data_IF_596727620122
#
_entry.id   IF_596727620122
#
_cell.length_a   1.000
_cell.length_b   1.000
_cell.length_c   1.000
_cell.angle_alpha   90.00
_cell.angle_beta   90.00
_cell.angle_gamma   90.00
#
_symmetry.space_group_name_H-M   'P 1'
#
loop_
_entity.id
_entity.type
_entity.pdbx_description
1 polymer ?
#
# COMPACT_ATOMS: atom_id res chain seq x y z
N UNK A 1 -0.96 -16.29 46.86
CA UNK A 1 -0.59 -16.06 45.21
C UNK A 1 -1.60 -16.12 44.67
N UNK A 2 -1.91 -14.68 43.57
CA UNK A 2 -2.99 -14.99 43.05
C UNK A 2 -2.68 -15.47 41.90
N UNK A 3 -3.78 -16.08 41.30
CA UNK A 3 -4.07 -16.94 39.95
C UNK A 3 -4.22 -15.59 38.78
N UNK A 4 -3.31 -14.99 38.14
CA UNK A 4 -2.80 -14.68 36.67
C UNK A 4 -4.15 -15.07 35.90
N UNK A 5 -5.43 -14.01 35.55
CA UNK A 5 -6.14 -14.33 34.09
C UNK A 5 -5.45 -14.57 32.91
N UNK A 6 -5.83 -15.02 31.72
CA UNK A 6 -5.30 -15.27 31.02
C UNK A 6 -6.41 -13.66 30.19
N UNK A 7 -5.49 -12.76 29.86
CA UNK A 7 -6.09 -11.69 28.59
C UNK A 7 -6.29 -11.88 27.54
N UNK A 8 -7.78 -12.75 27.59
CA UNK A 8 -8.55 -12.90 25.87
C UNK A 8 -8.47 -11.29 25.05
N UNK A 9 -7.42 -11.14 23.97
CA UNK A 9 -7.66 -9.94 23.20
C UNK A 9 -9.32 -10.12 22.87
N UNK A 10 -9.90 -8.90 22.24
CA UNK A 10 -11.01 -8.66 21.91
C UNK A 10 -11.15 -9.50 20.42
N UNK A 11 -12.76 -9.99 20.57
CA UNK A 11 -12.32 -10.36 19.00
C UNK A 11 -13.29 -9.61 18.14
N UNK A 12 -12.68 -8.94 17.25
CA UNK A 12 -13.39 -8.26 15.96
C UNK A 12 -14.26 -9.21 15.45
N UNK A 13 -15.24 -8.63 15.42
CA UNK A 13 -16.73 -8.88 14.93
C UNK A 13 -16.42 -9.06 13.20
N UNK A 14 -16.15 -10.58 12.33
CA UNK A 14 -16.60 -10.69 11.49
C UNK A 14 -17.91 -9.98 10.86
N UNK A 15 -17.49 -8.94 10.21
CA UNK A 15 -19.25 -8.59 9.21
C UNK A 15 -19.27 -9.87 8.14
N UNK A 16 -20.72 -10.42 8.10
CA UNK A 16 -21.24 -11.32 6.94
C UNK A 16 -21.41 -10.88 5.63
N UNK A 17 -20.13 -11.29 4.80
CA UNK A 17 -20.81 -10.89 3.46
C UNK A 17 -21.89 -10.49 2.75
N UNK A 18 -22.54 -9.39 2.92
CA UNK A 18 -23.33 -8.90 2.33
C UNK A 18 -23.48 -9.06 0.91
N UNK A 19 -24.48 -10.07 0.24
CA UNK A 19 -23.91 -10.91 -0.89
C UNK A 19 -25.59 -10.08 -1.66
N UNK A 20 -25.58 -8.64 -1.28
CA UNK A 20 -26.70 -8.00 -1.67
C UNK A 20 -25.78 -7.21 -3.13
N UNK A 21 -26.12 -7.21 -4.31
CA UNK A 21 -25.50 -6.13 -5.40
C UNK A 21 -26.04 -4.63 -4.73
N UNK A 22 -24.71 -4.37 -4.12
CA UNK A 22 -25.05 -3.01 -3.61
C UNK A 22 -25.19 -1.98 -4.84
N UNK A 23 -27.06 -1.02 -3.91
CA UNK A 23 -27.22 -0.11 -5.26
C UNK A 23 -26.93 1.05 -4.87
N UNK A 24 -25.79 1.30 -4.06
CA UNK A 24 -25.15 2.10 -3.94
C UNK A 24 -23.62 2.34 -4.27
N UNK A 25 -23.62 3.75 -4.15
CA UNK A 25 -22.38 4.41 -4.76
C UNK A 25 -21.19 2.97 -4.22
N UNK A 26 -20.12 2.74 -4.59
CA UNK A 26 -18.79 1.90 -4.81
C UNK A 26 -17.32 2.56 -5.10
N UNK A 27 -16.47 2.74 -3.79
CA UNK A 27 -15.49 3.05 -3.90
C UNK A 27 -14.48 2.22 -3.61
N UNK A 28 -13.47 1.69 -4.13
CA UNK A 28 -12.34 1.13 -3.89
C UNK A 28 -10.80 2.06 -3.46
N UNK A 29 -10.31 1.89 -2.23
CA UNK A 29 -9.09 2.55 -2.03
C UNK A 29 -7.96 1.29 -2.39
N UNK A 30 -7.01 1.71 -3.42
CA UNK A 30 -5.91 0.99 -3.24
C UNK A 30 -4.27 1.50 -2.40
N UNK A 31 -3.83 0.79 -1.65
CA UNK A 31 -2.66 1.39 -0.67
C UNK A 31 -1.67 0.99 -1.19
N UNK A 32 -0.22 1.86 -1.37
CA UNK A 32 1.14 1.02 -1.82
C UNK A 32 2.10 1.17 -0.79
N UNK A 33 1.83 0.35 0.61
CA UNK A 33 2.60 0.62 1.34
C UNK A 33 4.48 1.22 0.66
N UNK A 34 4.91 0.40 0.45
CA UNK A 34 6.53 0.17 0.14
C UNK A 34 6.70 1.01 -1.93
N UNK A 35 5.85 1.67 -2.11
CA UNK A 35 5.33 2.34 -3.41
C UNK A 35 6.58 3.02 -4.17
N UNK A 36 7.24 3.47 -3.28
CA UNK A 36 8.94 4.62 -3.54
C UNK A 36 9.60 3.31 -3.31
N UNK A 37 10.15 2.80 -2.85
CA UNK A 37 11.29 1.66 -2.88
C UNK A 37 10.82 0.82 -4.06
N UNK A 38 9.53 0.00 -4.22
CA UNK A 38 9.08 -1.04 -5.27
C UNK A 38 9.83 -0.82 -6.62
N UNK A 39 9.06 0.62 -6.61
CA UNK A 39 8.69 1.17 -7.97
C UNK A 39 10.49 1.26 -8.64
N UNK A 40 11.56 1.60 -7.74
CA UNK A 40 12.41 2.04 -8.22
C UNK A 40 13.51 0.91 -7.84
N UNK A 41 13.23 0.17 -7.29
CA UNK A 41 14.21 -1.13 -6.91
C UNK A 41 14.63 -2.22 -7.95
N UNK A 42 15.90 -2.00 -8.81
CA UNK A 42 15.60 -3.86 -9.78
C UNK A 42 14.90 -4.47 -8.76
N UNK A 43 14.41 -6.08 -10.00
CA UNK A 43 13.76 -7.13 -9.28
C UNK A 43 14.80 -8.10 -9.05
N UNK A 44 16.62 -7.80 -8.83
CA UNK A 44 17.37 -8.60 -8.37
C UNK A 44 17.29 -8.41 -7.05
N UNK A 45 17.24 -7.34 -6.47
CA UNK A 45 17.48 -6.75 -4.92
C UNK A 45 16.44 -6.70 -4.12
N UNK A 46 15.21 -7.09 -5.04
CA UNK A 46 13.94 -7.58 -4.08
C UNK A 46 14.02 -8.15 -2.24
N UNK A 47 14.53 -9.29 -2.53
CA UNK A 47 15.28 -9.93 -1.55
C UNK A 47 16.05 -9.38 -0.10
N UNK A 48 17.10 -8.23 -0.85
CA UNK A 48 18.06 -7.62 -0.17
C UNK A 48 17.31 -6.39 0.68
N UNK A 49 17.92 -5.87 1.65
CA UNK A 49 17.48 -4.50 2.04
C UNK A 49 17.83 -3.31 1.01
N UNK A 50 16.88 -2.81 0.69
CA UNK A 50 17.00 -1.22 -0.10
C UNK A 50 16.15 -0.53 0.42
N UNK A 51 17.06 0.59 0.46
CA UNK A 51 16.35 2.06 1.09
C UNK A 51 16.51 3.49 0.05
N UNK A 52 15.38 4.06 -0.19
CA UNK A 52 15.52 5.48 -0.49
C UNK A 52 16.11 6.38 0.49
N UNK A 53 16.90 7.44 0.12
CA UNK A 53 17.41 8.45 1.03
C UNK A 53 16.80 9.99 0.59
N UNK A 54 16.78 10.54 1.54
CA UNK A 54 16.40 12.05 1.29
C UNK A 54 17.37 12.75 1.97
N UNK A 55 17.75 13.88 1.70
CA UNK A 55 18.59 15.20 2.59
C UNK A 55 17.10 16.00 2.95
N UNK A 56 17.36 15.64 4.59
CA UNK A 56 16.43 16.42 5.43
C UNK A 56 17.17 16.96 6.67
N UNK A 57 16.69 18.63 6.80
CA UNK A 57 17.24 19.31 7.56
C UNK A 57 18.97 19.37 7.83
N UNK A 58 19.42 19.39 7.19
CA UNK A 58 21.10 19.05 6.93
C UNK A 58 21.36 17.63 7.31
N UNK A 59 21.13 16.60 7.02
CA UNK A 59 21.28 15.52 7.65
C UNK A 59 20.24 14.40 6.34
N UNK A 60 21.08 13.27 6.46
CA UNK A 60 20.25 12.27 5.41
C UNK A 60 19.58 11.22 6.05
N UNK A 61 18.17 11.10 6.08
CA UNK A 61 17.42 10.16 6.80
C UNK A 61 16.83 9.21 5.29
N UNK A 62 16.09 7.86 5.66
CA UNK A 62 15.38 7.15 4.97
C UNK A 62 14.06 7.73 4.99
N UNK A 63 13.87 7.78 2.99
CA UNK A 63 12.60 8.41 2.77
C UNK A 63 12.00 7.38 2.54
N UNK A 64 12.11 6.17 2.05
CA UNK A 64 11.17 4.74 2.14
C UNK A 64 12.07 3.53 2.12
N UNK A 65 12.01 2.73 2.49
CA UNK A 65 12.14 1.28 2.89
C UNK A 65 11.43 -0.25 2.40
N UNK A 66 12.13 -0.72 1.63
CA UNK A 66 11.34 -1.81 1.33
C UNK A 66 11.19 -3.10 2.19
N UNK A 67 10.34 -4.23 2.09
CA UNK A 67 9.91 -4.95 2.88
C UNK A 67 11.16 -5.61 3.69
N UNK A 68 12.19 -6.42 2.95
CA UNK A 68 13.56 -6.89 3.93
C UNK A 68 14.68 -5.69 4.30
N UNK A 69 14.44 -4.44 4.58
CA UNK A 69 14.93 -3.51 5.03
C UNK A 69 13.95 -2.90 6.38
N UNK A 70 12.60 -3.38 6.45
CA UNK A 70 11.71 -3.20 7.93
C UNK A 70 12.09 -4.58 8.25
N UNK A 71 12.39 -5.56 7.80
CA UNK A 71 12.67 -6.70 8.72
C UNK A 71 13.54 -6.90 9.24
N UNK A 72 14.73 -6.23 9.06
CA UNK A 72 15.89 -5.63 9.55
C UNK A 72 15.87 -4.79 10.41
N UNK A 73 14.57 -3.43 10.69
CA UNK A 73 14.62 -3.14 11.65
C UNK A 73 14.69 -1.65 11.07
N UNK A 74 14.79 -1.58 9.73
CA UNK A 74 14.98 -0.30 9.25
C UNK A 74 13.52 0.61 9.07
N UNK A 75 13.28 1.93 9.17
CA UNK A 75 11.81 2.10 9.13
C UNK A 75 12.20 3.82 8.62
N UNK A 76 10.65 4.12 7.97
CA UNK A 76 10.99 5.48 6.94
C UNK A 76 11.44 6.50 8.72
N UNK A 77 12.01 7.67 8.18
CA UNK A 77 12.71 9.03 9.04
C UNK A 77 13.85 8.38 9.84
N UNK A 78 14.27 6.98 10.17
CA UNK A 78 15.64 7.03 10.17
C UNK A 78 16.52 7.67 9.65
N UNK A 79 17.63 8.16 10.70
CA UNK A 79 19.42 8.95 10.04
C UNK A 79 19.77 7.87 9.70
N UNK A 80 20.25 7.93 8.40
CA UNK A 80 20.83 6.72 7.17
C UNK A 80 22.30 6.56 7.93
N UNK A 81 23.06 7.25 8.99
CA UNK A 81 24.31 6.81 9.93
C UNK A 81 24.03 5.37 10.44
N UNK A 82 22.68 5.71 11.33
CA UNK A 82 22.46 4.79 11.90
C UNK A 82 21.91 3.33 11.44
N UNK A 83 21.02 3.33 10.25
CA UNK A 83 20.63 2.76 9.51
C UNK A 83 22.14 1.77 8.96
N UNK A 84 23.11 2.65 8.64
CA UNK A 84 24.56 1.72 8.21
C UNK A 84 24.71 0.99 9.06
N UNK A 85 24.71 1.57 10.14
CA UNK A 85 25.42 0.95 11.17
C UNK A 85 24.53 -0.72 11.69
N UNK A 86 23.34 -0.84 11.37
CA UNK A 86 22.17 -1.67 11.56
C UNK A 86 22.50 -2.93 10.54
N UNK A 87 22.61 -2.33 9.09
CA UNK A 87 22.34 -2.97 7.61
C UNK A 87 23.71 -2.43 7.08
N UNK A 88 24.51 -2.92 7.25
CA UNK A 88 25.96 -2.40 6.54
C UNK A 88 25.40 -2.42 4.98
N UNK A 89 25.29 -3.82 4.41
CA UNK A 89 25.45 -3.77 2.99
C UNK A 89 24.07 -3.91 2.53
N UNK A 90 23.34 -2.79 2.74
CA UNK A 90 21.88 -2.32 2.19
C UNK A 90 22.14 -1.80 0.85
N UNK A 91 20.99 -1.50 0.06
CA UNK A 91 21.41 -0.95 -1.24
C UNK A 91 20.66 0.22 -0.76
N UNK A 92 21.30 1.44 -1.03
CA UNK A 92 20.94 3.10 -0.90
C UNK A 92 20.70 3.63 -2.30
N UNK A 93 19.94 3.76 -2.71
CA UNK A 93 19.50 4.95 -3.66
C UNK A 93 18.96 6.56 -3.31
N UNK A 94 19.42 7.39 -3.69
CA UNK A 94 18.51 9.04 -3.37
C UNK A 94 17.37 9.21 -4.36
N UNK A 95 16.12 9.26 -3.18
CA UNK A 95 14.55 9.97 -3.38
C UNK A 95 14.76 10.66 -4.57
N UNK A 96 13.87 9.97 -5.60
CA UNK A 96 13.30 11.28 -6.86
C UNK A 96 12.06 11.48 -6.62
N UNK A 97 11.44 12.37 -5.92
CA UNK A 97 9.67 12.31 -5.74
C UNK A 97 8.92 12.43 -7.51
N UNK A 98 10.02 12.62 -8.23
CA UNK A 98 9.42 13.47 -9.84
C UNK A 98 8.92 12.04 -10.25
N UNK A 99 9.94 10.62 -10.19
CA UNK A 99 9.91 9.57 -10.63
C UNK A 99 8.48 8.25 -9.59
N UNK A 100 8.25 8.73 -8.47
CA UNK A 100 7.01 8.33 -7.16
C UNK A 100 5.82 8.64 -8.39
N UNK A 101 5.97 10.07 -8.40
CA UNK A 101 4.50 10.79 -8.76
C UNK A 101 4.31 10.26 -10.78
N UNK A 102 5.02 9.82 -11.45
CA UNK A 102 5.08 9.63 -12.60
C UNK A 102 4.44 8.26 -12.81
N UNK A 103 5.23 7.09 -12.36
CA UNK A 103 4.70 6.01 -11.49
C UNK A 103 3.10 5.70 -11.51
N UNK A 104 3.13 6.65 -10.15
CA UNK A 104 1.44 6.32 -9.89
C UNK A 104 0.70 7.08 -11.01
N UNK A 105 0.79 7.87 -11.37
CA UNK A 105 0.09 8.47 -12.81
C UNK A 105 -0.07 7.13 -14.07
N UNK A 106 0.96 6.74 -13.74
CA UNK A 106 0.96 5.49 -15.32
C UNK A 106 0.03 4.19 -14.64
N UNK A 107 0.15 3.89 -13.23
CA UNK A 107 -0.86 3.29 -12.41
C UNK A 107 -2.19 3.68 -12.72
N UNK A 108 -2.69 4.64 -12.18
CA UNK A 108 -3.76 5.01 -12.36
C UNK A 108 -4.15 4.92 -13.70
N UNK A 109 -3.72 5.60 -14.84
CA UNK A 109 -4.01 5.16 -16.08
C UNK A 109 -4.20 3.89 -16.61
N UNK A 110 -3.40 2.77 -15.85
CA UNK A 110 -3.74 1.68 -16.34
C UNK A 110 -5.03 1.18 -15.86
N UNK A 111 -5.26 1.51 -14.30
CA UNK A 111 -6.77 0.85 -13.86
C UNK A 111 -7.72 1.94 -14.22
N UNK A 112 -7.45 2.71 -14.93
CA UNK A 112 -8.90 2.83 -16.02
C UNK A 112 -9.66 1.79 -17.03
N UNK A 113 -8.90 1.11 -17.23
CA UNK A 113 -9.51 -0.48 -17.55
C UNK A 113 -10.61 -1.02 -16.93
N UNK A 114 -10.51 -0.74 -15.43
CA UNK A 114 -11.99 -1.08 -14.67
C UNK A 114 -13.08 -0.38 -14.26
N UNK A 115 -12.62 1.25 -14.62
CA UNK A 115 -13.24 2.16 -14.24
C UNK A 115 -12.74 3.39 -14.73
N UNK A 116 -13.51 4.20 -15.46
CA UNK A 116 -12.98 6.01 -16.25
C UNK A 116 -12.74 6.95 -14.69
N UNK A 117 -13.36 6.59 -13.53
CA UNK A 117 -12.96 6.81 -12.33
C UNK A 117 -12.14 6.53 -11.64
N UNK A 118 -10.72 7.15 -11.66
CA UNK A 118 -9.65 6.79 -10.83
C UNK A 118 -9.13 8.64 -10.73
N UNK A 119 -8.62 8.09 -9.37
CA UNK A 119 -7.61 9.39 -9.07
C UNK A 119 -6.74 9.10 -8.17
N UNK A 120 -5.90 9.99 -8.00
CA UNK A 120 -4.42 9.52 -6.77
C UNK A 120 -5.36 10.22 -5.42
N UNK A 121 -4.67 8.94 -4.21
CA UNK A 121 -5.15 9.74 -2.84
C UNK A 121 -4.30 10.97 -2.75
N UNK A 122 -5.21 12.41 -2.00
CA UNK A 122 -4.39 13.39 -1.89
C UNK A 122 -3.89 13.43 -0.60
N UNK A 123 -3.74 12.49 0.35
CA UNK A 123 -2.91 12.84 1.62
C UNK A 123 -1.46 12.67 1.45
N UNK A 124 -0.94 13.39 2.06
CA UNK A 124 0.25 13.96 2.07
C UNK A 124 1.57 12.69 2.22
N UNK A 125 0.96 11.95 2.93
CA UNK A 125 1.78 10.67 3.57
C UNK A 125 1.11 9.32 2.52
N UNK A 126 0.12 9.43 1.95
CA UNK A 126 0.01 8.06 0.81
C UNK A 126 -0.17 8.09 -0.50
N UNK A 127 0.82 6.65 -0.87
CA UNK A 127 0.96 6.53 -2.09
C UNK A 127 -0.33 5.66 -2.73
N UNK A 128 -1.78 6.11 -2.84
CA UNK A 128 -2.58 5.41 -3.09
C UNK A 128 -3.40 5.99 -4.19
N UNK A 129 -4.49 4.73 -4.90
CA UNK A 129 -5.72 5.24 -6.07
C UNK A 129 -6.81 4.99 -5.48
N UNK A 130 -7.46 6.01 -5.27
CA UNK A 130 -9.11 5.95 -5.73
C UNK A 130 -9.74 5.90 -6.82
N UNK A 131 -10.97 4.36 -6.68
CA UNK A 131 -11.37 4.12 -7.57
C UNK A 131 -12.98 4.11 -7.63
N UNK A 132 -14.04 4.83 -8.73
CA UNK A 132 -15.18 4.84 -8.09
C UNK A 132 -15.88 3.88 -9.15
N UNK A 133 -16.22 2.87 -8.62
CA UNK A 133 -16.57 1.51 -9.69
C UNK A 133 -17.68 0.96 -9.47
N UNK A 134 -18.80 2.17 -9.02
CA UNK A 134 -20.35 1.91 -8.89
C UNK A 134 -20.53 1.69 -10.40
N UNK A 135 -21.50 0.05 -10.52
CA UNK A 135 -21.74 0.04 -11.53
C UNK A 135 -20.81 -0.88 -13.06
N UNK A 136 -19.68 -1.04 -12.23
CA UNK A 136 -18.87 -1.21 -13.16
C UNK A 136 -18.37 -3.03 -12.54
N UNK A 137 -18.95 -3.53 -11.37
CA UNK A 137 -18.12 -4.54 -11.23
C UNK A 137 -18.74 -6.23 -12.02
N UNK A 138 -20.00 -5.92 -12.30
CA UNK A 138 -20.53 -6.85 -13.23
C UNK A 138 -20.04 -7.35 -14.47
N UNK A 139 -19.01 -6.60 -14.98
CA UNK A 139 -17.94 -6.13 -15.97
C UNK A 139 -17.18 -7.28 -15.84
N UNK A 140 -16.86 -7.82 -14.52
CA UNK A 140 -15.83 -8.51 -13.95
C UNK A 140 -15.99 -9.79 -12.99
N UNK A 141 -17.19 -10.02 -13.49
CA UNK A 141 -18.14 -10.94 -12.87
C UNK A 141 -18.04 -10.85 -11.06
N UNK A 142 -18.29 -9.47 -10.86
CA UNK A 142 -18.73 -9.19 -9.18
C UNK A 142 -17.35 -8.68 -8.64
N UNK A 143 -17.72 -7.89 -7.84
CA UNK A 143 -16.66 -7.29 -7.04
C UNK A 143 -15.30 -7.86 -6.27
N UNK A 144 -15.88 -8.74 -5.79
CA UNK A 144 -14.36 -9.61 -5.15
C UNK A 144 -13.58 -10.24 -6.38
N UNK A 145 -14.28 -10.55 -7.54
CA UNK A 145 -13.32 -10.85 -8.77
C UNK A 145 -12.65 -9.41 -9.72
N UNK A 146 -13.12 -8.55 -9.26
CA UNK A 146 -12.44 -7.60 -9.60
C UNK A 146 -11.58 -7.18 -8.82
N UNK A 147 -11.70 -7.18 -7.79
CA UNK A 147 -10.54 -6.57 -6.65
C UNK A 147 -9.21 -7.81 -7.11
N UNK A 148 -9.33 -8.98 -6.65
CA UNK A 148 -8.61 -10.41 -6.90
C UNK A 148 -8.00 -9.77 -8.16
N UNK A 149 -8.41 -9.69 -9.80
CA UNK A 149 -7.46 -9.43 -10.82
C UNK A 149 -6.59 -7.92 -10.72
N UNK A 150 -7.50 -7.10 -9.95
CA UNK A 150 -6.09 -5.93 -9.89
C UNK A 150 -5.01 -5.96 -8.86
N UNK A 151 -5.52 -6.90 -7.85
CA UNK A 151 -4.36 -7.32 -6.87
C UNK A 151 -3.28 -8.18 -7.16
N UNK A 152 -4.23 -8.99 -7.73
CA UNK A 152 -2.91 -10.09 -8.84
C UNK A 152 -1.79 -9.56 -9.99
N UNK A 153 -2.62 -8.55 -10.74
CA UNK A 153 -2.06 -7.73 -11.74
C UNK A 153 -0.87 -6.97 -11.39
N UNK A 154 -1.11 -5.99 -10.40
CA UNK A 154 -0.15 -5.23 -9.30
C UNK A 154 0.67 -6.05 -8.66
N UNK A 155 0.71 -7.41 -8.22
CA UNK A 155 1.32 -7.95 -7.82
C UNK A 155 2.38 -8.84 -8.24
N UNK A 156 1.93 -9.26 -9.50
CA UNK A 156 2.71 -9.31 -10.89
C UNK A 156 3.72 -8.45 -11.21
N UNK A 157 3.70 -7.10 -10.77
CA UNK A 157 4.88 -6.27 -11.03
C UNK A 157 5.64 -6.03 -10.47
N UNK A 158 5.23 -7.00 -8.81
CA UNK A 158 6.41 -6.66 -7.71
C UNK A 158 5.69 -5.72 -6.84
N UNK A 159 4.73 -4.99 -6.86
CA UNK A 159 4.43 -4.06 -6.06
C UNK A 159 3.23 -4.38 -5.32
N UNK A 160 3.89 -4.59 -3.86
CA UNK A 160 2.60 -4.59 -2.61
C UNK A 160 1.57 -3.42 -2.58
N UNK A 161 0.28 -4.10 -2.34
CA UNK A 161 -0.77 -3.11 -2.18
C UNK A 161 -2.37 -3.78 -1.62
N UNK A 162 -2.36 -2.79 -0.81
CA UNK A 162 -3.98 -3.04 -0.02
C UNK A 162 -4.66 -2.85 -0.72
N UNK A 163 -5.89 -3.25 -0.85
CA UNK A 163 -6.97 -3.05 -1.86
C UNK A 163 -8.40 -3.56 -1.01
N UNK A 164 -9.25 -2.35 -0.80
CA UNK A 164 -10.65 -2.12 0.17
C UNK A 164 -11.77 -1.29 -0.55
N UNK A 165 -12.83 -2.16 -0.45
CA UNK A 165 -14.18 -1.47 -1.14
C UNK A 165 -15.09 -1.32 -0.08
N UNK A 166 -15.52 -0.21 -0.46
CA UNK A 166 -16.71 0.57 0.80
C UNK A 166 -17.61 1.43 0.07
N UNK A 167 -18.67 1.78 0.53
CA UNK A 167 -19.66 2.95 0.11
C UNK A 167 -19.15 4.48 0.18
N UNK A 168 -17.91 5.15 0.95
CA UNK A 168 -17.47 6.14 1.19
C UNK A 168 -16.23 6.25 0.57
N UNK A 169 -15.32 7.04 -0.06
CA UNK A 169 -14.06 7.52 0.29
C UNK A 169 -12.88 7.06 1.57
N UNK A 170 -13.64 7.69 2.70
CA UNK A 170 -12.69 7.36 4.13
C UNK A 170 -13.30 6.15 4.46
N UNK A 171 -14.32 5.31 4.50
CA UNK A 171 -14.01 3.86 4.65
C UNK A 171 -13.36 3.10 4.01
N UNK A 172 -13.64 3.36 2.55
CA UNK A 172 -12.51 2.56 1.54
C UNK A 172 -11.22 2.43 2.51
N UNK A 173 -10.65 4.09 2.13
CA UNK A 173 -9.76 4.43 2.86
C UNK A 173 -9.19 3.75 4.19
N UNK A 174 -9.60 4.25 4.92
CA UNK A 174 -9.36 3.05 5.88
C UNK A 174 -9.35 1.74 6.08
N UNK A 175 -9.63 1.29 5.85
CA UNK A 175 -9.82 -0.24 5.38
C UNK A 175 -8.62 -0.65 4.69
N UNK A 176 -8.41 -0.02 3.21
CA UNK A 176 -7.42 -0.26 2.51
C UNK A 176 -5.74 0.29 3.57
N UNK A 177 -5.82 0.98 4.82
CA UNK A 177 -4.70 1.43 5.56
C UNK A 177 -4.78 0.37 7.02
N UNK A 178 -5.94 0.18 7.46
CA UNK A 178 -5.85 -0.12 8.58
C UNK A 178 -6.84 -1.91 8.68
N UNK A 179 -7.29 -2.54 7.71
CA UNK A 179 -7.82 -3.47 7.31
C UNK A 179 -7.24 -4.91 7.70
N UNK A 180 -7.67 -5.75 7.95
CA UNK A 180 -7.05 -7.31 8.56
C UNK A 180 -6.65 -7.55 7.40
N UNK A 181 -6.82 -7.26 5.67
CA UNK A 181 -5.94 -7.90 5.15
C UNK A 181 -4.16 -6.29 4.54
N UNK A 182 -4.15 -5.43 5.49
CA UNK A 182 -3.66 -4.30 4.96
C UNK A 182 -1.96 -4.77 5.50
#
# INVERSE_FOLDING_TARGET
>A
MPQSTPHVPPQVPVLPALDTAPTGRRIVAIWFPHWLSEIVMPAEKRDAPFVLAEHQRGTQRLAAVNIAAEACGLHTGMALADARALVPDMHIEMLDPARGAAALDKCARWLRRYTPWVGADTHPDSHGLLLDISGCAHLFGGERRMLDDMRARINRRGITCCIAVADTIGSAWALAHYGPDS
#
